data_IF_693855148449
#
_entry.id   IF_693855148449
#
_cell.length_a   1.000
_cell.length_b   1.000
_cell.length_c   1.000
_cell.angle_alpha   90.00
_cell.angle_beta   90.00
_cell.angle_gamma   90.00
#
_symmetry.space_group_name_H-M   'P 1'
#
loop_
_entity.id
_entity.type
_entity.pdbx_description
1 polymer ?
#
# COMPACT_ATOMS: atom_id res chain seq x y z
N UNK A 1 11.86 -3.73 0.12
CA UNK A 1 11.92 -5.01 -0.54
C UNK A 1 10.97 -4.76 -1.07
N UNK A 2 9.66 -4.79 -0.97
CA UNK A 2 8.48 -4.50 -1.56
C UNK A 2 8.65 -3.49 -3.04
N UNK A 3 9.21 -2.67 -3.06
CA UNK A 3 9.41 -2.12 -4.64
C UNK A 3 10.82 -2.63 -5.09
N UNK A 4 11.62 -3.17 -4.94
CA UNK A 4 12.87 -3.72 -5.67
C UNK A 4 12.19 -4.97 -6.25
N UNK A 5 11.05 -5.59 -5.26
CA UNK A 5 10.39 -6.73 -5.91
C UNK A 5 9.56 -6.25 -7.18
N UNK A 6 9.04 -5.44 -7.16
CA UNK A 6 7.87 -4.94 -8.05
C UNK A 6 8.47 -4.78 -9.52
N UNK A 7 9.62 -3.94 -9.19
CA UNK A 7 10.83 -3.73 -9.97
C UNK A 7 11.40 -5.01 -10.73
N UNK A 8 11.96 -6.27 -10.30
CA UNK A 8 12.26 -7.19 -10.89
C UNK A 8 11.51 -7.83 -12.15
N UNK A 9 9.95 -7.85 -12.83
CA UNK A 9 10.14 -8.04 -14.26
C UNK A 9 10.41 -7.09 -14.86
N UNK A 10 10.35 -6.08 -15.03
CA UNK A 10 11.01 -4.82 -15.27
C UNK A 10 12.23 -4.89 -15.77
N UNK A 11 13.36 -5.11 -14.92
CA UNK A 11 14.58 -5.39 -14.45
C UNK A 11 14.95 -6.41 -15.37
N UNK A 12 14.05 -7.82 -15.32
CA UNK A 12 14.23 -8.90 -16.41
C UNK A 12 14.30 -8.72 -17.50
N UNK A 13 13.37 -8.04 -18.21
CA UNK A 13 12.90 -7.66 -19.49
C UNK A 13 13.60 -6.59 -20.41
N UNK A 14 14.31 -5.92 -19.39
CA UNK A 14 15.82 -5.06 -19.83
C UNK A 14 16.88 -5.58 -20.17
N UNK A 15 16.94 -6.62 -19.30
CA UNK A 15 18.25 -7.97 -19.52
C UNK A 15 18.02 -8.29 -21.19
N UNK A 16 16.66 -8.60 -21.06
CA UNK A 16 16.80 -9.21 -22.49
C UNK A 16 17.06 -8.46 -23.54
N UNK A 17 17.27 -6.80 -23.41
CA UNK A 17 16.96 -5.93 -24.16
C UNK A 17 18.39 -5.41 -24.48
N UNK A 18 19.13 -5.07 -25.68
CA UNK A 18 20.47 -4.68 -25.81
C UNK A 18 20.41 -3.13 -25.70
N UNK A 19 19.20 -2.64 -25.86
CA UNK A 19 18.63 -1.30 -26.26
C UNK A 19 18.35 -0.51 -25.32
N UNK A 20 17.77 -0.97 -24.53
CA UNK A 20 16.64 0.00 -23.21
C UNK A 20 17.98 0.14 -21.89
N UNK A 21 17.95 1.26 -21.49
CA UNK A 21 19.62 1.75 -20.37
C UNK A 21 18.41 0.63 -19.19
N UNK A 22 18.46 0.27 -18.10
CA UNK A 22 17.99 -0.59 -17.05
C UNK A 22 17.40 0.09 -16.13
N UNK A 23 18.19 1.62 -16.09
CA UNK A 23 17.35 2.65 -14.70
C UNK A 23 15.90 3.11 -15.39
N UNK A 24 15.65 3.24 -17.00
CA UNK A 24 15.05 4.21 -16.98
C UNK A 24 13.43 2.67 -17.24
N UNK A 25 13.86 1.48 -17.48
CA UNK A 25 12.82 0.72 -17.21
C UNK A 25 12.45 0.51 -15.62
N UNK A 26 13.25 0.49 -15.21
CA UNK A 26 12.91 0.34 -13.42
C UNK A 26 12.00 1.44 -13.20
N UNK A 27 12.65 2.79 -13.81
CA UNK A 27 11.35 4.04 -13.75
C UNK A 27 9.70 4.01 -14.11
N UNK A 28 10.02 3.21 -15.14
CA UNK A 28 8.20 3.43 -15.72
C UNK A 28 7.55 2.00 -14.90
N UNK A 29 8.05 1.70 -14.04
CA UNK A 29 7.33 0.58 -12.61
C UNK A 29 6.45 1.66 -12.06
N UNK A 30 7.34 2.54 -11.44
CA UNK A 30 6.82 3.52 -10.63
C UNK A 30 5.21 4.54 -11.59
N UNK A 31 6.12 5.17 -12.73
CA UNK A 31 4.87 5.24 -13.74
C UNK A 31 3.59 4.64 -13.94
N UNK A 32 3.86 3.55 -14.12
CA UNK A 32 2.49 2.31 -14.07
C UNK A 32 2.06 2.13 -12.64
N UNK A 33 2.70 2.29 -11.63
CA UNK A 33 2.16 2.27 -10.44
C UNK A 33 0.83 3.75 -9.98
N UNK A 34 1.76 4.57 -10.57
CA UNK A 34 0.58 5.99 -10.56
C UNK A 34 -0.35 5.96 -11.34
N UNK A 35 -0.40 5.43 -12.41
CA UNK A 35 -1.49 5.35 -13.21
C UNK A 35 -2.44 4.35 -12.93
N UNK A 36 -2.33 3.51 -12.14
CA UNK A 36 -3.53 2.44 -11.79
C UNK A 36 -3.80 3.04 -10.57
N UNK A 37 -3.11 3.78 -9.86
CA UNK A 37 -3.61 4.62 -8.43
C UNK A 37 -4.35 5.23 -9.04
N UNK A 38 -4.51 6.63 -10.22
CA UNK A 38 -5.24 7.04 -10.45
C UNK A 38 -6.73 6.55 -11.35
N UNK A 39 -6.40 5.12 -11.94
CA UNK A 39 -7.40 4.21 -11.97
C UNK A 39 -8.32 3.86 -10.81
N UNK A 40 -7.66 3.52 -9.79
CA UNK A 40 -8.29 3.09 -8.65
C UNK A 40 -8.82 4.29 -8.00
N UNK A 41 -8.55 5.32 -8.22
CA UNK A 41 -9.27 6.75 -7.35
C UNK A 41 -10.64 6.97 -8.18
N UNK A 42 -10.28 6.96 -9.80
CA UNK A 42 -11.76 6.77 -10.46
C UNK A 42 -12.53 5.88 -9.99
N UNK A 43 -11.96 4.91 -9.98
CA UNK A 43 -13.23 3.17 -9.96
C UNK A 43 -13.81 3.62 -8.81
N UNK A 44 -12.95 4.36 -7.11
CA UNK A 44 -13.30 4.37 -5.96
C UNK A 44 -14.59 5.37 -5.64
N UNK A 45 -14.40 6.23 -6.66
CA UNK A 45 -15.51 7.47 -7.02
C UNK A 45 -17.11 6.86 -7.57
N UNK A 46 -16.51 6.42 -8.93
CA UNK A 46 -17.67 5.84 -9.34
C UNK A 46 -18.42 4.89 -8.51
N UNK A 47 -17.64 3.90 -7.46
CA UNK A 47 -18.29 3.03 -6.64
C UNK A 47 -19.06 3.85 -5.53
N UNK A 48 -18.72 4.89 -5.01
CA UNK A 48 -19.36 6.37 -4.05
C UNK A 48 -20.23 6.75 -4.71
N UNK A 49 -20.88 6.36 -6.17
CA UNK A 49 -22.35 7.35 -6.98
C UNK A 49 -21.42 8.41 -7.36
N UNK A 50 -20.48 8.75 -7.41
CA UNK A 50 -20.55 10.29 -8.18
C UNK A 50 -20.35 10.01 -9.74
N UNK A 51 -20.94 11.05 -10.44
CA UNK A 51 -20.85 11.46 -11.82
C UNK A 51 -19.28 10.91 -12.41
N UNK A 52 -19.73 10.47 -13.82
CA UNK A 52 -18.51 9.90 -14.37
C UNK A 52 -17.46 11.21 -14.86
N UNK A 53 -17.79 12.56 -15.13
CA UNK A 53 -17.42 13.79 -14.93
C UNK A 53 -16.43 13.88 -13.40
N UNK A 54 -16.84 13.88 -12.56
CA UNK A 54 -16.48 14.54 -11.35
C UNK A 54 -14.99 12.84 -11.36
N UNK A 55 -15.29 12.28 -11.59
CA UNK A 55 -14.93 10.52 -10.80
C UNK A 55 -13.49 10.59 -11.65
N UNK A 56 -13.41 11.03 -13.39
CA UNK A 56 -12.79 11.60 -14.61
C UNK A 56 -11.74 13.34 -14.29
N UNK A 57 -12.93 13.85 -13.36
CA UNK A 57 -11.76 15.60 -12.96
C UNK A 57 -10.56 14.89 -11.83
N UNK A 58 -11.38 14.23 -11.05
CA UNK A 58 -10.75 13.80 -9.85
C UNK A 58 -9.15 13.32 -9.66
N UNK A 59 -9.92 12.21 -10.65
CA UNK A 59 -8.47 11.30 -11.25
C UNK A 59 -7.15 12.32 -11.73
N UNK A 60 -7.64 12.54 -12.76
CA UNK A 60 -7.01 13.69 -13.32
C UNK A 60 -6.20 14.90 -12.16
N UNK A 61 -7.04 15.43 -11.84
CA UNK A 61 -6.60 15.94 -10.42
C UNK A 61 -5.42 15.73 -9.43
N UNK A 62 -5.72 14.73 -9.13
CA UNK A 62 -4.48 13.56 -8.68
C UNK A 62 -3.53 13.62 -9.06
N UNK A 63 -3.56 13.13 -10.74
CA UNK A 63 -2.49 12.43 -11.38
C UNK A 63 -1.50 13.76 -11.79
N UNK A 64 -2.41 15.00 -12.16
CA UNK A 64 -1.74 16.19 -12.80
C UNK A 64 -1.53 17.72 -11.50
N UNK A 65 -1.89 17.44 -10.89
CA UNK A 65 -2.00 18.54 -9.88
C UNK A 65 -1.45 18.20 -7.99
N UNK A 66 -1.15 17.07 -8.62
CA UNK A 66 -0.51 16.86 -7.20
C UNK A 66 1.06 16.22 -7.31
N UNK A 67 1.69 16.39 -5.67
CA UNK A 67 2.95 15.09 -5.91
C UNK A 67 3.08 14.12 -6.51
N UNK A 68 2.03 13.35 -6.69
CA UNK A 68 1.50 12.36 -7.63
C UNK A 68 2.84 11.95 -8.91
N UNK A 69 2.84 13.18 -9.67
CA UNK A 69 3.75 13.39 -10.75
C UNK A 69 4.65 13.33 -10.89
N UNK A 70 5.42 13.75 -9.77
CA UNK A 70 7.10 14.11 -9.34
C UNK A 70 7.08 12.73 -8.96
N UNK A 71 6.31 11.92 -7.99
CA UNK A 71 7.07 10.72 -7.26
C UNK A 71 6.89 9.49 -8.70
N UNK A 72 6.01 9.56 -9.61
CA UNK A 72 5.44 8.54 -10.66
C UNK A 72 7.56 8.60 -11.29
N UNK A 73 8.15 9.65 -11.44
CA UNK A 73 9.59 9.68 -12.28
C UNK A 73 10.55 9.04 -11.38
N UNK A 74 10.52 8.81 -9.90
CA UNK A 74 11.38 8.29 -9.15
C UNK A 74 11.21 6.83 -8.53
N UNK A 75 11.94 5.99 -8.56
CA UNK A 75 11.69 4.35 -7.68
C UNK A 75 11.38 4.84 -6.31
N UNK A 76 10.75 5.72 -6.18
CA UNK A 76 9.84 5.65 -4.42
C UNK A 76 8.99 4.52 -3.98
N UNK A 77 9.41 4.00 -2.67
CA UNK A 77 8.40 3.55 -2.07
C UNK A 77 7.10 3.78 -1.74
N UNK A 78 6.89 5.35 -1.74
CA UNK A 78 5.94 5.87 -1.52
C UNK A 78 5.03 5.32 -1.99
N UNK A 79 5.11 5.21 -3.47
CA UNK A 79 4.12 5.45 -4.77
C UNK A 79 3.40 4.02 -4.25
N UNK A 80 4.42 3.06 -4.08
CA UNK A 80 3.81 1.65 -3.94
C UNK A 80 2.86 1.52 -2.93
N UNK A 81 3.42 2.01 -1.29
CA UNK A 81 2.58 2.15 -0.49
C UNK A 81 1.16 2.76 -0.67
N UNK A 82 1.24 3.96 -1.48
CA UNK A 82 -0.14 4.47 -1.82
C UNK A 82 -0.98 3.36 -2.52
N UNK A 83 -0.61 2.89 -3.91
CA UNK A 83 -1.40 2.18 -4.22
C UNK A 83 -1.68 0.49 -3.64
N UNK A 84 -1.02 0.45 -2.40
CA UNK A 84 -1.78 -0.54 -1.39
C UNK A 84 -2.65 -0.60 -0.79
N UNK A 85 -2.38 0.88 0.18
CA UNK A 85 -3.79 1.58 0.63
C UNK A 85 -4.57 1.46 -0.18
N UNK A 86 -4.88 2.20 -0.90
CA UNK A 86 -6.13 2.59 -1.93
C UNK A 86 -6.55 1.03 -2.51
N UNK A 87 -5.86 0.14 -2.74
CA UNK A 87 -6.15 -1.52 -3.04
C UNK A 87 -7.20 -1.94 -2.09
N UNK A 88 -6.58 -1.77 -0.90
CA UNK A 88 -7.16 -2.23 0.21
C UNK A 88 -8.34 -1.63 0.81
N UNK A 89 -8.21 -0.69 1.11
CA UNK A 89 -9.70 0.72 0.76
C UNK A 89 -10.56 0.27 -0.22
N UNK A 90 -10.28 0.02 -1.71
CA UNK A 90 -10.93 -0.26 -2.92
C UNK A 90 -11.77 -1.32 -2.29
N UNK A 91 -11.39 -2.50 -2.25
CA UNK A 91 -11.76 -3.75 -1.67
C UNK A 91 -12.65 -3.94 -0.58
N UNK A 92 -12.07 -3.06 0.77
CA UNK A 92 -13.09 -3.27 1.49
C UNK A 92 -14.86 -2.28 1.07
N UNK A 93 -14.14 -1.40 0.43
CA UNK A 93 -16.20 -0.94 0.10
C UNK A 93 -16.29 -1.82 -0.91
N UNK A 94 -15.35 -2.72 -2.03
CA UNK A 94 -15.97 -3.87 -2.64
C UNK A 94 -17.00 -5.04 -2.11
N UNK A 95 -16.39 -5.16 -0.85
CA UNK A 95 -16.56 -6.52 0.32
C UNK A 95 -18.36 -5.34 0.83
N UNK A 96 -18.32 -4.23 1.25
CA UNK A 96 -19.33 -3.59 1.64
C UNK A 96 -20.37 -3.94 1.05
N UNK A 97 -20.45 -3.41 -0.50
CA UNK A 97 -21.89 -2.98 -1.59
C UNK A 97 -22.13 -5.39 -2.02
N UNK A 98 -20.74 -5.62 -2.25
CA UNK A 98 -21.13 -7.09 -2.65
C UNK A 98 -21.23 -8.00 -1.91
N UNK A 99 -20.94 -8.21 -0.93
CA UNK A 99 -20.39 -9.23 0.30
C UNK A 99 -19.46 -10.54 0.20
N UNK A 100 -18.90 -9.94 -0.91
CA UNK A 100 -18.05 -10.84 -1.67
C UNK A 100 -16.53 -11.15 -0.21
N UNK A 101 -16.67 -12.77 -0.26
CA UNK A 101 -15.26 -13.53 0.26
C UNK A 101 -14.23 -12.92 -0.20
N UNK A 102 -14.08 -12.97 -1.61
CA UNK A 102 -12.20 -12.52 -2.32
C UNK A 102 -12.14 -11.27 -2.11
N UNK A 103 -13.08 -10.47 -1.72
CA UNK A 103 -12.50 -9.03 -1.42
C UNK A 103 -11.64 -8.94 -0.05
N UNK A 104 -12.38 -9.94 0.74
CA UNK A 104 -11.71 -9.80 2.02
C UNK A 104 -9.91 -10.17 2.02
N UNK A 105 -9.61 -10.94 1.46
CA UNK A 105 -8.41 -11.64 0.44
C UNK A 105 -7.85 -10.52 0.07
N UNK A 106 -8.08 -9.86 -1.43
CA UNK A 106 -7.33 -8.43 -2.13
C UNK A 106 -7.28 -7.23 -0.73
N UNK A 107 -7.89 -7.09 -0.47
CA UNK A 107 -8.03 -5.96 1.10
C UNK A 107 -6.88 -6.47 1.77
N UNK A 108 -6.87 -7.25 2.74
CA UNK A 108 -5.53 -7.81 3.24
C UNK A 108 -4.49 -7.60 2.25
N UNK A 109 -4.54 -8.29 0.69
CA UNK A 109 -3.24 -8.30 0.01
C UNK A 109 -2.59 -6.80 -0.20
N UNK A 110 -3.57 -5.90 -0.73
CA UNK A 110 -3.34 -4.42 -0.69
C UNK A 110 -2.40 -4.11 0.67
N UNK A 111 -3.22 -4.23 1.72
CA UNK A 111 -2.20 -3.92 3.24
C UNK A 111 -0.87 -4.30 3.01
N UNK A 112 -1.10 -5.46 2.67
CA UNK A 112 0.51 -6.54 2.45
C UNK A 112 1.11 -5.78 1.54
N UNK A 113 0.58 -5.42 0.85
CA UNK A 113 1.50 -4.72 -0.27
C UNK A 113 2.16 -3.27 0.21
N UNK A 114 1.65 -2.47 0.97
CA UNK A 114 2.04 -1.43 1.45
C UNK A 114 3.14 -1.73 2.70
N UNK A 115 2.46 -2.27 3.57
CA UNK A 115 3.38 -3.03 4.42
C UNK A 115 5.51 -3.41 4.09
N UNK A 116 4.86 -4.09 3.01
CA UNK A 116 6.13 -4.63 2.35
C UNK A 116 6.73 -2.88 1.22
N UNK A 117 6.22 -2.44 1.07
CA UNK A 117 6.90 -1.17 0.70
C UNK A 117 7.65 -0.36 2.21
N UNK A 118 6.65 0.03 2.93
CA UNK A 118 7.76 0.70 3.91
C UNK A 118 6.22 -0.14 5.51
N UNK A 119 7.22 -0.50 6.23
CA UNK A 119 6.78 -0.96 7.50
C UNK A 119 5.86 0.01 8.49
N UNK A 120 6.47 1.48 8.02
CA UNK A 120 5.33 2.27 8.93
C UNK A 120 4.17 2.12 8.14
N UNK A 121 3.29 1.88 7.11
CA UNK A 121 2.24 1.39 6.89
C UNK A 121 1.49 0.43 7.62
N UNK A 122 2.00 -0.77 8.55
CA UNK A 122 1.34 -1.35 9.52
C UNK A 122 0.29 -0.50 10.45
N UNK A 123 1.67 1.15 10.63
CA UNK A 123 -0.01 1.78 11.52
C UNK A 123 -1.64 2.01 10.48
N UNK A 124 -1.31 1.58 9.67
CA UNK A 124 -3.08 1.31 8.28
C UNK A 124 -3.47 0.31 9.51
N UNK A 125 -3.06 -0.75 9.46
CA UNK A 125 -3.40 -1.99 9.68
C UNK A 125 -4.90 -1.85 10.92
N UNK A 126 -4.71 -1.37 11.63
CA UNK A 126 -6.01 -1.25 13.26
C UNK A 126 -7.05 -0.49 12.39
N UNK A 127 -6.65 0.47 11.58
CA UNK A 127 -7.88 1.53 10.95
C UNK A 127 -8.84 0.01 9.80
N UNK A 128 -7.79 -0.16 9.14
CA UNK A 128 -8.45 -0.91 8.20
C UNK A 128 -9.30 -2.55 8.69
N UNK A 129 -8.57 -2.87 9.37
CA UNK A 129 -8.66 -4.07 9.95
C UNK A 129 -10.40 -3.73 10.78
N UNK A 130 -10.17 -2.48 11.23
CA UNK A 130 -11.93 -2.21 12.59
C UNK A 130 -12.70 -1.74 11.29
N UNK A 131 -12.30 -0.86 10.07
CA UNK A 131 -13.28 -1.04 9.29
C UNK A 131 -13.78 -2.18 8.63
N UNK A 132 -13.66 -3.25 8.26
CA UNK A 132 -13.54 -4.84 7.82
C UNK A 132 -14.86 -4.96 9.13
N UNK A 133 -14.77 -5.03 10.24
CA UNK A 133 -15.23 -5.35 11.59
C UNK A 133 -16.17 -4.55 11.37
N UNK A 134 -16.64 -3.30 11.63
CA UNK A 134 -17.74 -2.48 11.12
C UNK A 134 -18.41 -3.37 9.78
N UNK A 135 -18.24 -3.46 8.63
CA UNK A 135 -18.83 -4.01 7.55
C UNK A 135 -19.29 -5.35 8.18
N UNK A 136 -18.82 -6.02 8.49
CA UNK A 136 -19.31 -7.13 8.90
C UNK A 136 -20.12 -7.71 9.84
N UNK A 137 -20.35 -6.86 10.89
CA UNK A 137 -21.19 -6.32 11.92
C UNK A 137 -22.59 -5.58 10.95
N UNK A 138 -22.26 -4.95 10.30
CA UNK A 138 -23.18 -4.28 9.57
C UNK A 138 -24.34 -5.44 8.69
N UNK A 139 -23.40 -6.42 8.51
CA UNK A 139 -23.81 -7.36 6.89
C UNK A 139 -24.37 -8.50 8.16
N UNK A 140 -23.44 -8.87 8.99
CA UNK A 140 -23.96 -10.18 9.64
C UNK A 140 -24.30 -10.12 11.03
N UNK A 141 -24.49 -9.34 11.69
CA UNK A 141 -24.49 -8.60 12.91
C UNK A 141 -23.45 -9.43 13.59
N UNK A 142 -24.25 -10.34 14.91
CA UNK A 142 -23.35 -10.61 15.73
C UNK A 142 -22.81 -12.27 15.54
N UNK A 143 -23.30 -12.83 14.62
CA UNK A 143 -22.74 -14.06 13.75
C UNK A 143 -21.63 -14.19 13.55
N UNK A 144 -21.01 -14.15 14.54
CA UNK A 144 -19.14 -14.54 14.96
C UNK A 144 -18.93 -15.45 13.54
N UNK A 145 -19.32 -16.97 13.68
CA UNK A 145 -19.23 -17.56 12.39
C UNK A 145 -18.88 -16.86 11.32
N UNK A 146 -19.64 -16.17 10.60
CA UNK A 146 -19.55 -15.73 9.11
C UNK A 146 -18.78 -14.26 9.23
N UNK A 147 -17.99 -14.09 10.42
CA UNK A 147 -16.92 -13.30 10.07
C UNK A 147 -15.62 -13.87 10.06
N UNK A 148 -15.73 -15.04 10.65
CA UNK A 148 -14.45 -16.21 10.49
C UNK A 148 -13.34 -15.68 8.93
N UNK A 149 -14.30 -16.28 8.02
CA UNK A 149 -13.60 -16.39 6.75
C UNK A 149 -13.48 -15.16 6.33
N UNK A 150 -13.72 -13.92 6.08
CA UNK A 150 -13.12 -12.90 5.72
C UNK A 150 -12.12 -12.01 6.58
N UNK A 151 -12.24 -12.60 8.02
CA UNK A 151 -11.28 -11.79 9.15
C UNK A 151 -9.88 -12.94 8.32
N UNK A 152 -9.86 -14.03 8.40
CA UNK A 152 -9.16 -15.20 7.93
C UNK A 152 -8.22 -14.54 6.88
N UNK A 153 -9.10 -14.45 5.70
CA UNK A 153 -8.54 -14.05 4.50
C UNK A 153 -7.90 -12.41 4.55
N UNK A 154 -8.25 -11.37 4.84
CA UNK A 154 -7.94 -10.64 5.06
C UNK A 154 -6.61 -10.62 6.04
N UNK A 155 -6.64 -11.00 6.84
CA UNK A 155 -5.33 -11.51 7.63
C UNK A 155 -4.14 -11.91 7.15
N UNK A 156 -4.57 -13.06 6.45
CA UNK A 156 -3.42 -13.99 6.03
C UNK A 156 -2.30 -13.36 5.12
N UNK A 157 -2.45 -12.27 3.72
CA UNK A 157 -1.77 -11.88 3.56
C UNK A 157 -0.64 -10.72 4.12
N UNK A 158 -1.17 -10.22 5.18
CA UNK A 158 -1.08 -9.41 6.30
C UNK A 158 0.24 -9.97 7.08
N UNK A 159 -0.28 -11.20 7.80
CA UNK A 159 0.84 -11.91 8.86
C UNK A 159 1.63 -12.31 8.04
N UNK A 160 1.46 -13.00 6.54
CA UNK A 160 2.57 -13.14 4.88
C UNK A 160 3.42 -12.28 4.62
N UNK A 161 3.20 -10.76 4.95
CA UNK A 161 4.11 -9.20 4.59
C UNK A 161 4.89 -9.15 6.39
N UNK A 162 4.06 -9.34 7.13
CA UNK A 162 5.05 -9.08 8.09
C UNK A 162 6.19 -10.22 8.48
N UNK A 163 6.01 -11.31 7.88
CA UNK A 163 6.94 -12.52 8.34
C UNK A 163 7.94 -12.27 7.19
N UNK A 164 7.43 -11.97 6.10
CA UNK A 164 8.73 -12.03 5.20
C UNK A 164 9.48 -10.36 5.07
N UNK A 165 8.84 -9.54 6.01
CA UNK A 165 9.77 -8.55 6.55
C UNK A 165 10.58 -8.97 7.81
N UNK A 166 10.50 -9.43 8.55
CA UNK A 166 10.94 -9.80 9.64
C UNK A 166 12.07 -11.17 9.36
N UNK A 167 11.74 -12.13 8.68
CA UNK A 167 12.45 -12.85 7.91
C UNK A 167 13.61 -12.07 7.26
N UNK A 168 13.64 -11.07 6.50
CA UNK A 168 14.50 -10.04 6.09
C UNK A 168 15.14 -9.62 7.21
N UNK A 169 14.53 -8.94 7.93
CA UNK A 169 15.25 -8.45 9.55
C UNK A 169 16.65 -9.05 9.78
N UNK A 170 15.58 -10.38 10.07
CA UNK A 170 16.62 -11.20 10.97
C UNK A 170 18.13 -11.77 10.01
N UNK A 171 17.93 -12.14 8.60
CA UNK A 171 18.82 -12.29 7.49
C UNK A 171 20.15 -11.07 7.71
N UNK A 172 19.47 -9.52 8.01
CA UNK A 172 20.47 -8.34 7.85
C UNK A 172 21.04 -8.30 9.16
N UNK A 173 20.31 -8.44 10.04
CA UNK A 173 20.62 -7.74 11.41
C UNK A 173 20.35 -8.60 12.31
N UNK A 174 20.34 -10.09 12.33
CA UNK A 174 20.36 -10.78 13.23
C UNK A 174 19.24 -10.97 14.44
N UNK A 175 18.12 -10.13 14.05
CA UNK A 175 17.24 -10.00 14.73
C UNK A 175 15.49 -9.58 14.05
N UNK A 176 14.58 -9.88 14.00
CA UNK A 176 13.97 -9.76 13.40
C UNK A 176 12.70 -8.55 13.84
N UNK A 177 13.41 -7.58 15.10
CA UNK A 177 12.75 -6.98 15.48
C UNK A 177 13.51 -5.21 14.83
N UNK A 178 14.61 -5.32 14.62
CA UNK A 178 15.58 -4.64 14.22
C UNK A 178 15.54 -3.95 13.38
N UNK A 179 14.65 -2.86 13.25
CA UNK A 179 14.60 -2.10 11.86
C UNK A 179 15.68 -1.31 12.05
N UNK A 180 16.31 -1.14 10.50
CA UNK A 180 17.71 -0.71 10.53
C UNK A 180 18.02 1.15 10.85
N UNK A 181 17.15 2.05 11.52
CA UNK A 181 16.39 3.26 12.03
C UNK A 181 17.66 2.95 13.52
N UNK A 182 18.78 3.51 13.50
CA UNK A 182 19.62 3.89 14.30
C UNK A 182 19.12 4.42 15.87
N UNK A 183 19.31 4.25 16.82
CA UNK A 183 19.07 4.96 18.33
C UNK A 183 19.30 6.03 18.48
N UNK A 184 20.85 6.33 17.24
CA UNK A 184 20.58 8.07 17.22
C UNK A 184 19.40 8.74 16.70
N UNK A 185 18.82 8.21 15.62
CA UNK A 185 17.56 8.96 15.23
C UNK A 185 16.38 9.22 16.08
N UNK A 186 16.42 9.22 17.10
CA UNK A 186 15.44 9.11 18.06
C UNK A 186 15.36 11.03 18.09
N UNK A 187 13.98 12.23 17.82
CA UNK A 187 13.69 13.25 18.14
C UNK A 187 13.86 13.65 19.07
N UNK A 188 14.97 13.20 20.03
CA UNK A 188 15.15 13.85 21.70
C UNK A 188 16.19 15.04 21.60
N UNK A 189 16.65 16.01 20.79
CA UNK A 189 16.68 17.33 20.58
C UNK A 189 16.16 17.60 21.95
N UNK A 190 16.89 18.39 22.68
CA UNK A 190 15.91 19.19 23.56
C UNK A 190 14.85 20.38 22.86
N UNK A 191 13.89 20.51 23.09
CA UNK A 191 13.43 22.10 22.46
C UNK A 191 13.56 23.31 22.03
N UNK A 192 14.65 23.61 23.42
CA UNK A 192 15.27 24.83 23.45
C UNK A 192 16.67 24.84 22.23
N UNK A 193 17.15 23.62 22.19
CA UNK A 193 18.70 23.54 21.58
C UNK A 193 17.70 23.59 20.36
N UNK A 194 16.91 22.97 19.64
CA UNK A 194 16.27 22.98 18.44
C UNK A 194 16.02 24.33 17.66
N UNK A 195 15.57 25.40 18.59
CA UNK A 195 14.98 26.35 18.16
C UNK A 195 15.93 27.77 18.03
N UNK A 196 17.19 27.57 18.70
CA UNK A 196 18.14 28.07 18.70
C UNK A 196 19.30 27.92 17.36
N UNK A 197 18.48 26.60 16.39
CA UNK A 197 19.76 25.99 15.30
C UNK A 197 19.09 26.10 14.08
N UNK A 198 17.98 27.12 14.02
CA UNK A 198 17.37 27.38 12.65
C UNK A 198 18.13 28.84 12.08
#
# INVERSE_FOLDING_TARGET
IGTTLAALPYYWLALRSRLIPNVQTAMLTNGAITALTGVLVYLLLRRLRYSYGIALLSALAFGLGTMAWPYARYLFSESLAGLGLLLSFYFLVRLRDEQDLPSALWAGAGLGIAMLARLNNALAAPFLGLLLLVYLYRQHGRDWRKWIGPVVLFGLPVVASLAITGWYNWLRFGSPLTTGYLAQEEFATPFFEGLYGL
#
